data_IF_789489725362
#
_entry.id   IF_789489725362
#
_cell.length_a   1.000
_cell.length_b   1.000
_cell.length_c   1.000
_cell.angle_alpha   90.00
_cell.angle_beta   90.00
_cell.angle_gamma   90.00
#
_symmetry.space_group_name_H-M   'P 1'
#
loop_
_entity.id
_entity.type
_entity.pdbx_description
1 polymer ?
#
# COMPACT_ATOMS: atom_id res chain seq x y z
N UNK A 1 -24.74 17.62 2.22
CA UNK A 1 -23.58 16.34 1.90
C UNK A 1 -22.26 16.84 1.60
N UNK A 2 -21.31 16.43 2.08
CA UNK A 2 -19.72 16.71 2.60
C UNK A 2 -19.79 15.97 1.03
N UNK A 3 -19.13 16.31 0.47
CA UNK A 3 -18.32 15.40 -0.61
C UNK A 3 -17.57 14.31 -0.16
N UNK A 4 -17.27 12.98 -0.21
CA UNK A 4 -16.42 11.87 0.29
C UNK A 4 -15.23 12.41 -0.40
N UNK A 5 -14.33 12.81 -0.39
CA UNK A 5 -13.40 12.63 -1.12
C UNK A 5 -13.08 11.53 -2.04
N UNK A 6 -12.97 11.96 -3.16
CA UNK A 6 -12.71 10.49 -4.15
C UNK A 6 -11.27 9.82 -3.38
N UNK A 7 -12.06 8.96 -3.66
CA UNK A 7 -11.11 7.69 -3.29
C UNK A 7 -10.06 7.14 -4.49
N UNK A 8 -8.77 7.32 -4.08
CA UNK A 8 -7.56 6.97 -5.09
C UNK A 8 -7.37 5.41 -4.33
N UNK A 9 -8.00 4.56 -5.64
CA UNK A 9 -7.53 3.12 -5.65
C UNK A 9 -6.36 3.19 -6.64
N UNK A 10 -5.21 2.11 -6.06
CA UNK A 10 -4.02 1.60 -6.74
C UNK A 10 -4.78 1.05 -8.03
N UNK A 11 -4.49 1.05 -9.35
CA UNK A 11 -4.38 0.42 -10.40
C UNK A 11 -3.75 -0.16 -10.58
N UNK A 12 -4.14 -1.45 -11.41
CA UNK A 12 -2.56 -2.41 -11.66
C UNK A 12 -1.43 -1.79 -12.62
N UNK A 13 -1.61 -0.57 -13.15
CA UNK A 13 -0.56 -0.38 -13.85
C UNK A 13 0.69 0.38 -12.68
N UNK A 14 -0.55 1.34 -11.96
CA UNK A 14 0.54 1.76 -10.49
C UNK A 14 1.18 -0.05 -9.80
N UNK A 15 0.66 -0.52 -9.66
CA UNK A 15 1.37 -1.68 -8.90
C UNK A 15 2.37 -2.85 -9.60
N UNK A 16 2.43 -2.39 -10.97
CA UNK A 16 3.23 -3.05 -11.65
C UNK A 16 4.70 -2.00 -11.79
N UNK A 17 4.37 -0.50 -11.73
CA UNK A 17 4.69 0.51 -11.49
C UNK A 17 5.65 0.62 -10.43
N UNK A 18 5.40 0.12 -9.26
CA UNK A 18 5.62 -0.20 -8.10
C UNK A 18 6.85 -1.34 -7.60
N UNK A 19 6.61 -2.81 -8.67
CA UNK A 19 7.43 -3.24 -8.11
C UNK A 19 8.38 -3.50 -9.27
N UNK A 20 8.61 -2.64 -10.43
CA UNK A 20 9.79 -2.36 -11.23
C UNK A 20 10.46 -0.96 -10.33
N UNK A 21 9.69 -0.26 -9.43
CA UNK A 21 11.02 0.76 -8.59
C UNK A 21 11.36 -0.15 -7.76
N UNK A 22 10.76 -1.15 -7.08
CA UNK A 22 10.97 -2.15 -5.88
C UNK A 22 12.21 -3.00 -6.48
N UNK A 23 12.68 -3.62 -7.66
CA UNK A 23 13.64 -4.22 -8.16
C UNK A 23 14.97 -3.09 -8.84
N UNK A 24 14.13 -2.37 -9.13
CA UNK A 24 15.70 -0.63 -9.63
C UNK A 24 16.38 -0.59 -8.42
N UNK A 25 15.55 -0.44 -6.95
CA UNK A 25 16.08 -0.31 -6.01
C UNK A 25 16.86 -1.27 -5.14
N UNK A 26 16.89 -2.21 -5.76
CA UNK A 26 17.47 -3.94 -4.62
C UNK A 26 18.14 -4.81 -5.82
N UNK A 27 17.89 -4.80 -7.03
CA UNK A 27 17.45 -6.03 -7.63
C UNK A 27 16.34 -6.92 -7.82
N UNK A 28 16.62 -8.35 -8.67
CA UNK A 28 15.86 -9.10 -8.62
C UNK A 28 14.79 -9.33 -9.76
N UNK A 29 14.01 -10.11 -10.05
CA UNK A 29 13.36 -10.76 -11.77
C UNK A 29 12.51 -9.81 -11.75
N UNK A 30 12.27 -9.41 -13.18
CA UNK A 30 11.00 -8.95 -13.59
C UNK A 30 9.78 -9.67 -13.81
N UNK A 31 8.63 -9.15 -13.85
CA UNK A 31 7.33 -9.98 -14.33
C UNK A 31 6.51 -10.40 -13.45
N UNK A 32 5.38 -10.63 -14.09
CA UNK A 32 4.03 -10.97 -12.97
C UNK A 32 4.10 -12.82 -12.65
N UNK A 33 3.58 -12.92 -11.82
CA UNK A 33 3.45 -14.68 -11.75
C UNK A 33 2.33 -15.02 -11.78
N UNK A 34 1.14 -14.33 -11.51
CA UNK A 34 0.14 -14.07 -11.69
C UNK A 34 -1.15 -13.57 -11.22
N UNK A 35 -1.22 -12.91 -12.69
CA UNK A 35 -2.43 -11.85 -12.48
C UNK A 35 -3.73 -11.61 -12.01
N UNK A 36 -3.94 -12.68 -11.84
CA UNK A 36 -5.10 -12.97 -11.17
C UNK A 36 -5.13 -13.03 -9.95
N UNK A 37 -3.58 -13.16 -8.77
CA UNK A 37 -3.61 -12.76 -7.29
C UNK A 37 -3.22 -11.50 -7.50
N UNK A 38 -2.60 -10.50 -8.53
CA UNK A 38 -2.56 -9.58 -8.31
C UNK A 38 -3.96 -8.68 -8.25
N UNK A 39 -4.83 -8.72 -8.92
CA UNK A 39 -6.21 -8.51 -9.38
C UNK A 39 -6.78 -8.76 -7.81
N UNK A 40 -6.88 -9.99 -7.11
CA UNK A 40 -7.44 -10.33 -5.96
C UNK A 40 -6.58 -9.23 -4.80
N UNK A 41 -5.59 -9.17 -4.85
CA UNK A 41 -4.63 -8.29 -3.54
C UNK A 41 -5.40 -6.78 -4.00
N UNK A 42 -5.53 -6.26 -5.43
CA UNK A 42 -5.73 -4.98 -5.46
C UNK A 42 -7.00 -4.81 -5.05
N UNK A 43 -8.24 -5.97 -5.15
CA UNK A 43 -9.61 -5.90 -5.02
C UNK A 43 -9.91 -6.08 -3.06
N UNK A 44 -8.88 -6.97 -2.53
CA UNK A 44 -9.02 -6.81 -1.02
C UNK A 44 -9.59 -5.51 -0.73
N UNK A 45 -8.83 -4.58 -0.36
CA UNK A 45 -9.45 -2.70 0.53
C UNK A 45 -10.43 -2.30 -0.52
N UNK A 46 -11.26 -2.87 -1.52
CA UNK A 46 -11.92 -2.28 -2.30
C UNK A 46 -13.07 -2.67 -1.52
N UNK A 47 -13.42 -4.51 -1.06
CA UNK A 47 -14.45 -4.97 -0.70
C UNK A 47 -14.43 -4.62 0.50
N UNK A 48 -13.50 -4.93 1.22
CA UNK A 48 -13.80 -4.45 2.64
C UNK A 48 -14.79 -2.76 2.84
N UNK A 49 -13.70 -1.78 2.08
CA UNK A 49 -14.40 -0.32 2.24
C UNK A 49 -16.00 -0.60 1.84
N UNK A 50 -16.39 -1.78 0.56
CA UNK A 50 -17.81 -1.40 0.06
C UNK A 50 -18.82 -1.91 1.39
N UNK A 51 -17.93 -2.61 2.33
CA UNK A 51 -18.84 -3.53 3.76
C UNK A 51 -18.75 -2.49 4.81
N UNK A 52 -17.75 -2.34 4.88
CA UNK A 52 -17.18 -0.91 6.29
C UNK A 52 -16.49 0.15 5.50
N UNK A 53 -17.38 1.19 5.09
CA UNK A 53 -16.82 2.42 4.63
C UNK A 53 -16.19 3.51 5.71
N UNK A 54 -16.12 2.88 7.48
CA UNK A 54 -15.64 3.84 8.04
C UNK A 54 -13.94 3.54 8.67
N UNK A 55 -13.58 2.82 7.83
CA UNK A 55 -12.45 2.18 8.12
C UNK A 55 -11.26 3.25 7.87
N UNK A 56 -10.37 2.97 8.18
CA UNK A 56 -9.25 4.23 8.02
C UNK A 56 -7.91 3.66 6.62
N UNK A 57 -7.35 4.75 6.14
CA UNK A 57 -6.72 4.79 5.24
C UNK A 57 -5.04 4.02 5.50
N UNK A 58 -5.34 3.98 6.94
CA UNK A 58 -4.12 3.19 7.53
C UNK A 58 -4.12 2.22 7.05
N UNK A 59 -5.69 1.41 7.62
CA UNK A 59 -6.13 0.02 7.53
C UNK A 59 -6.22 -0.58 6.20
N UNK A 60 -7.23 0.57 5.11
CA UNK A 60 -6.98 -0.23 3.56
C UNK A 60 -4.96 0.00 2.73
N UNK A 61 -4.52 0.49 3.61
CA UNK A 61 -2.88 0.45 3.24
C UNK A 61 -2.42 -1.02 3.51
N UNK A 62 -3.24 -1.31 4.73
CA UNK A 62 -2.72 -2.87 5.32
C UNK A 62 -2.71 -3.82 4.90
N UNK A 63 -4.06 -3.76 4.20
CA UNK A 63 -5.27 -4.36 3.36
C UNK A 63 -3.96 -4.46 2.06
N UNK A 64 -3.60 -3.87 1.38
CA UNK A 64 -2.67 -4.00 -0.01
C UNK A 64 -1.73 -4.65 0.36
N UNK A 65 -0.82 -4.17 1.58
CA UNK A 65 0.53 -4.45 1.85
C UNK A 65 0.09 -6.09 1.88
N UNK A 66 -0.47 -6.32 2.63
CA UNK A 66 -1.02 -7.93 3.18
C UNK A 66 -1.29 -8.73 2.19
N UNK A 67 -2.01 -7.96 1.51
CA UNK A 67 -2.51 -9.28 0.19
C UNK A 67 -1.51 -9.27 -1.15
N UNK A 68 -0.81 -8.66 -1.20
CA UNK A 68 0.28 -8.38 -2.30
C UNK A 68 1.44 -9.35 -1.44
N UNK A 69 2.00 -9.19 -0.44
CA UNK A 69 2.68 -9.81 0.45
C UNK A 69 2.27 -10.66 1.11
N UNK A 70 1.15 -11.67 0.91
CA UNK A 70 0.71 -13.03 0.91
C UNK A 70 0.50 -13.80 -0.51
N UNK A 71 -0.12 -12.88 -1.29
CA UNK A 71 -0.35 -13.46 -2.83
C UNK A 71 0.60 -13.71 -3.38
N UNK A 72 1.82 -13.34 -3.43
CA UNK A 72 2.71 -13.27 -3.97
C UNK A 72 2.75 -13.45 -5.90
N UNK A 73 1.83 -12.15 -5.84
CA UNK A 73 1.40 -11.89 -7.95
C UNK A 73 2.59 -11.81 -8.09
N UNK A 74 3.86 -11.40 -8.20
CA UNK A 74 4.70 -11.44 -8.54
C UNK A 74 6.03 -12.23 -8.81
N UNK A 75 7.07 -12.12 -10.15
CA UNK A 75 8.44 -13.47 -9.68
C UNK A 75 8.96 -12.53 -8.90
N UNK A 76 9.56 -12.04 -9.07
CA UNK A 76 10.44 -11.45 -7.29
C UNK A 76 9.84 -9.68 -6.96
N UNK A 77 10.38 -9.56 -5.86
CA UNK A 77 9.50 -7.98 -4.87
C UNK A 77 8.73 -7.77 -4.06
N UNK A 78 8.05 -9.26 -4.03
CA UNK A 78 6.47 -8.97 -3.81
C UNK A 78 6.52 -8.26 -2.17
N UNK A 79 7.36 -8.67 -1.36
CA UNK A 79 7.11 -7.86 0.14
C UNK A 79 7.34 -6.43 -0.04
N UNK A 80 8.61 -5.76 -1.20
CA UNK A 80 8.87 -4.44 -1.67
C UNK A 80 7.61 -3.94 -2.12
N UNK A 81 7.01 -4.48 -3.22
CA UNK A 81 6.56 -4.01 -4.00
C UNK A 81 5.19 -3.80 -3.16
N UNK A 82 4.49 -4.78 -2.51
CA UNK A 82 3.49 -4.43 -1.47
C UNK A 82 3.24 -2.96 -0.64
N UNK A 83 4.91 -3.10 0.13
CA UNK A 83 5.24 -1.42 0.89
C UNK A 83 4.94 -0.49 0.16
N UNK A 84 5.64 -0.58 -1.13
CA UNK A 84 5.45 0.49 -1.90
C UNK A 84 4.01 0.97 -2.35
N UNK A 85 3.21 -0.29 -2.61
CA UNK A 85 1.65 0.01 -3.12
C UNK A 85 0.91 0.25 -2.14
N UNK A 86 1.43 -0.27 -0.69
CA UNK A 86 0.34 0.41 0.10
C UNK A 86 0.94 2.21 0.63
N UNK A 87 2.23 2.11 0.83
CA UNK A 87 2.64 3.59 1.04
C UNK A 87 2.08 4.72 -0.03
N UNK A 88 1.72 4.05 -1.84
CA UNK A 88 1.28 4.97 -2.50
C UNK A 88 0.01 4.77 -2.21
N UNK A 89 -0.78 4.65 -1.64
CA UNK A 89 -1.85 5.03 -1.46
C UNK A 89 -2.47 5.65 -0.79
N UNK A 90 -1.65 5.45 0.53
CA UNK A 90 -1.46 6.70 1.41
C UNK A 90 -1.12 7.78 1.10
N UNK A 91 0.04 8.04 0.23
CA UNK A 91 0.20 9.15 -0.23
C UNK A 91 -1.14 9.85 -1.96
N UNK A 92 -1.64 8.78 -2.48
CA UNK A 92 -3.03 9.70 -3.02
C UNK A 92 -3.55 10.06 -2.19
N UNK A 93 -3.71 9.60 -0.95
CA UNK A 93 -4.80 10.74 0.78
C UNK A 93 -3.98 11.40 0.89
N UNK A 94 -2.50 11.81 0.51
CA UNK A 94 -2.41 13.20 0.93
C UNK A 94 -1.38 12.68 2.64
N UNK A 95 -1.14 11.43 2.92
CA UNK A 95 -0.90 10.77 3.99
C UNK A 95 0.41 10.50 3.53
N UNK A 96 1.72 10.61 4.49
CA UNK A 96 3.27 9.97 3.79
C UNK A 96 3.73 9.45 5.06
N UNK A 97 4.42 8.24 4.90
CA UNK A 97 5.40 7.76 5.73
C UNK A 97 6.49 8.55 6.03
N UNK A 98 6.52 8.30 7.25
CA UNK A 98 8.63 9.64 7.76
C UNK A 98 9.42 9.32 7.37
N UNK A 99 10.48 9.42 6.70
CA UNK A 99 11.43 8.99 6.14
C UNK A 99 12.69 8.58 7.26
N UNK A 100 12.56 8.52 8.54
CA UNK A 100 13.27 7.87 9.17
C UNK A 100 12.58 6.56 9.39
N UNK A 101 11.11 6.16 9.18
CA UNK A 101 10.57 4.54 9.36
C UNK A 101 10.54 3.83 7.94
N UNK A 102 11.09 4.06 6.83
CA UNK A 102 11.17 3.99 5.36
C UNK A 102 11.98 2.53 5.54
N UNK A 103 13.23 2.64 6.38
CA UNK A 103 14.31 0.94 5.60
C UNK A 103 13.76 -0.16 6.54
N UNK A 104 13.97 -0.34 7.79
CA UNK A 104 13.60 -1.56 8.69
C UNK A 104 12.54 -1.86 9.22
N UNK A 105 12.20 -0.79 10.56
CA UNK A 105 10.74 -1.50 10.95
C UNK A 105 9.85 -2.04 9.90
N UNK A 106 9.41 -1.18 8.91
CA UNK A 106 8.48 -1.48 7.99
C UNK A 106 8.77 -2.46 7.24
N UNK A 107 9.53 -2.83 6.81
CA UNK A 107 10.36 -3.84 6.07
C UNK A 107 10.00 -5.23 6.53
N UNK A 108 10.64 -4.99 8.31
CA UNK A 108 10.63 -6.43 9.15
C UNK A 108 8.78 -6.47 9.39
N UNK A 109 8.01 -5.35 9.39
CA UNK A 109 6.38 -5.28 9.86
C UNK A 109 5.98 -6.38 8.70
N UNK A 110 6.47 -5.95 7.03
CA UNK A 110 6.23 -6.65 5.76
C UNK A 110 6.24 -7.89 5.94
N UNK A 111 7.78 -8.40 6.36
CA UNK A 111 7.62 -9.62 6.58
C UNK A 111 6.79 -10.31 7.55
N UNK A 112 6.65 -10.10 8.69
CA UNK A 112 5.73 -10.57 9.24
C UNK A 112 4.14 -11.01 8.83
N UNK A 113 3.46 -10.05 8.08
CA UNK A 113 2.49 -9.64 7.48
C UNK A 113 2.43 -10.81 6.08
N UNK A 114 3.74 -10.80 5.70
CA UNK A 114 3.88 -12.15 4.82
C UNK A 114 3.74 -13.54 5.29
N UNK A 115 3.76 -13.97 6.74
CA UNK A 115 3.75 -15.22 7.67
C UNK A 115 2.17 -15.16 7.85
N UNK A 116 2.41 -14.86 8.70
CA UNK A 116 1.32 -15.37 10.10
C UNK A 116 1.05 -13.37 10.85
N UNK A 117 1.53 -12.91 10.62
CA UNK A 117 1.38 -11.64 11.67
C UNK A 117 0.52 -10.64 11.20
N UNK A 118 -0.04 -9.97 12.60
CA UNK A 118 -1.44 -9.50 12.44
C UNK A 118 -1.88 -8.09 11.57
N UNK A 119 -3.24 -7.63 11.15
CA UNK A 119 -2.91 -6.79 10.00
C UNK A 119 -2.77 -5.46 10.74
N UNK A 120 -4.09 -5.42 12.08
CA UNK A 120 -4.07 -4.56 13.55
C UNK A 120 -2.91 -3.93 13.22
N UNK A 121 -1.53 -4.93 13.56
CA UNK A 121 -0.29 -4.55 14.12
C UNK A 121 0.58 -3.53 13.30
N UNK A 122 0.18 -3.80 11.85
CA UNK A 122 1.07 -3.04 10.90
C UNK A 122 -0.14 -2.05 10.31
N UNK A 123 -1.62 -1.91 10.69
CA UNK A 123 -2.18 -0.44 11.07
C UNK A 123 -1.88 0.00 11.79
N UNK A 124 -1.82 -0.19 13.33
CA UNK A 124 -1.15 0.78 14.31
C UNK A 124 0.16 1.03 14.11
N UNK A 125 0.95 0.38 13.19
CA UNK A 125 2.22 0.39 13.54
C UNK A 125 2.70 1.70 11.98
N UNK A 126 1.82 1.94 10.56
CA UNK A 126 1.00 2.63 9.59
C UNK A 126 0.73 4.09 10.49
N UNK A 127 -0.21 3.98 11.73
CA UNK A 127 -0.59 5.53 11.95
C UNK A 127 0.77 5.79 13.22
N UNK A 128 1.24 5.28 13.42
CA UNK A 128 2.58 6.26 14.13
C UNK A 128 3.50 6.60 13.23
N UNK A 129 3.58 6.04 11.86
CA UNK A 129 4.85 6.50 11.20
C UNK A 129 3.73 7.50 9.99
N UNK A 130 2.97 8.35 9.93
CA UNK A 130 2.66 8.82 8.86
C UNK A 130 2.69 10.03 9.17
N UNK A 131 2.65 11.14 8.13
CA UNK A 131 2.18 12.12 8.84
C UNK A 131 1.27 12.81 7.41
N UNK A 132 0.15 13.84 8.64
CA UNK A 132 -0.86 14.34 7.40
C UNK A 132 -0.62 15.34 6.57
N UNK A 133 -0.43 15.75 5.07
CA UNK A 133 -0.08 17.01 4.66
C UNK A 133 -1.72 17.63 4.57
N UNK A 134 -1.77 18.52 5.44
CA UNK A 134 -2.84 19.40 4.82
C UNK A 134 -2.89 20.14 3.62
N UNK A 135 -3.57 19.02 3.00
CA UNK A 135 -4.38 19.17 1.32
C UNK A 135 -5.25 20.81 1.24
N UNK A 136 -5.27 22.08 2.67
CA UNK A 136 -5.60 23.08 1.98
C UNK A 136 -4.83 24.33 1.43
N UNK A 137 -3.12 23.52 1.31
CA UNK A 137 -2.14 24.43 1.10
C UNK A 137 -1.59 24.21 -0.38
N UNK A 138 -2.06 23.01 -1.45
CA UNK A 138 -1.25 23.17 -2.12
C UNK A 138 -1.42 23.85 -3.54
N UNK A 139 -1.21 24.94 -3.91
CA UNK A 139 -1.61 25.93 -4.84
C UNK A 139 -1.45 25.00 -6.71
N UNK A 140 -2.09 24.21 -6.89
CA UNK A 140 -2.08 23.91 -8.06
C UNK A 140 -3.09 23.33 -8.90
N UNK A 141 -4.10 25.03 -9.29
CA UNK A 141 -4.47 24.95 -10.49
C UNK A 141 -3.62 24.24 -11.59
N UNK A 142 -3.95 23.37 -12.28
CA UNK A 142 -3.41 23.11 -13.62
C UNK A 142 -4.84 23.49 -14.43
#
# INVERSE_FOLDING_TARGET
>A
MTAIPQLLWIKREDALLYQKEALKAAGGLPGVRDMGLLEAALNRPRQHFHYEPDVSFCFLAALYTQAVAKNHPFVDANKRAALMIGEGFLNGHGIFLKMSSRQSVLTEAVLALAQDGHLQDYEKLLRKNVTVLDVAFLPIKL
#
